data_IF_786470473037
#
_entry.id   IF_786470473037
#
_cell.length_a   1.000
_cell.length_b   1.000
_cell.length_c   1.000
_cell.angle_alpha   90.00
_cell.angle_beta   90.00
_cell.angle_gamma   90.00
#
_symmetry.space_group_name_H-M   'P 1'
#
loop_
_entity.id
_entity.type
_entity.pdbx_description
1 polymer ?
#
# COMPACT_ATOMS: atom_id res chain seq x y z
N UNK A 1 -44.67 -34.17 -26.45
CA UNK A 1 -45.27 -32.80 -26.91
C UNK A 1 -44.57 -31.40 -25.95
N UNK A 2 -43.93 -31.48 -25.83
CA UNK A 2 -43.12 -29.77 -24.93
C UNK A 2 -43.16 -30.74 -23.74
N UNK A 3 -42.05 -29.68 -23.02
CA UNK A 3 -42.04 -28.12 -22.93
C UNK A 3 -40.04 -28.49 -22.41
N UNK A 4 -39.53 -27.94 -23.04
CA UNK A 4 -37.92 -26.80 -22.25
C UNK A 4 -38.55 -25.76 -21.66
N UNK A 5 -38.19 -26.05 -20.44
CA UNK A 5 -38.12 -24.45 -19.26
C UNK A 5 -35.91 -24.30 -18.90
N UNK A 6 -35.88 -23.45 -19.37
CA UNK A 6 -34.05 -23.20 -18.54
C UNK A 6 -34.67 -22.18 -18.23
N UNK A 7 -34.50 -21.98 -17.06
CA UNK A 7 -34.53 -20.51 -16.16
C UNK A 7 -33.08 -20.14 -16.70
N UNK A 8 -33.49 -18.79 -16.99
CA UNK A 8 -32.18 -17.79 -17.49
C UNK A 8 -31.65 -17.36 -15.74
N UNK A 9 -30.32 -17.49 -15.90
CA UNK A 9 -29.84 -16.63 -14.63
C UNK A 9 -29.67 -15.27 -14.86
N UNK A 10 -30.07 -14.76 -14.22
CA UNK A 10 -30.48 -13.49 -14.15
C UNK A 10 -28.57 -12.32 -14.18
N UNK A 11 -27.88 -12.19 -15.32
CA UNK A 11 -27.22 -11.65 -14.91
C UNK A 11 -27.16 -10.01 -13.72
N UNK A 12 -26.96 -10.35 -12.83
CA UNK A 12 -26.04 -9.26 -12.26
C UNK A 12 -25.07 -8.34 -12.58
N UNK A 13 -25.69 -7.63 -13.26
CA UNK A 13 -24.63 -5.99 -13.38
C UNK A 13 -24.32 -5.46 -12.35
N UNK A 14 -23.17 -5.58 -11.99
CA UNK A 14 -22.35 -5.32 -10.83
C UNK A 14 -22.31 -3.67 -11.04
N UNK A 15 -23.00 -2.49 -10.47
CA UNK A 15 -22.60 -1.19 -11.13
C UNK A 15 -21.54 -0.76 -10.30
N UNK A 16 -20.40 -0.65 -11.34
CA UNK A 16 -19.46 -0.04 -11.62
C UNK A 16 -19.45 0.94 -11.07
N UNK A 17 -19.00 1.43 -9.90
CA UNK A 17 -19.14 2.86 -9.21
C UNK A 17 -18.10 3.70 -9.38
N UNK A 18 -18.40 4.88 -9.91
CA UNK A 18 -16.83 5.58 -10.22
C UNK A 18 -15.88 5.68 -10.83
N UNK A 19 -15.85 5.75 -12.54
CA UNK A 19 -14.29 5.98 -13.02
C UNK A 19 -13.26 6.56 -13.02
N UNK A 20 -14.00 7.60 -12.23
CA UNK A 20 -13.04 9.27 -12.19
C UNK A 20 -11.88 9.61 -11.13
N UNK A 21 -12.21 8.73 -10.44
CA UNK A 21 -11.26 8.75 -9.40
C UNK A 21 -10.62 7.22 -8.47
N UNK A 22 -9.30 7.31 -8.56
CA UNK A 22 -8.76 5.84 -8.40
C UNK A 22 -8.20 6.51 -6.89
N UNK A 23 -7.99 5.68 -6.31
CA UNK A 23 -6.86 5.57 -4.81
C UNK A 23 -6.36 4.21 -4.19
N UNK A 24 -5.90 4.34 -4.33
CA UNK A 24 -4.64 2.95 -4.37
C UNK A 24 -3.62 3.07 -3.43
N UNK A 25 -3.40 2.22 -2.31
CA UNK A 25 -1.84 2.02 -1.69
C UNK A 25 -1.07 0.89 -2.08
N UNK A 26 0.12 0.75 -2.12
CA UNK A 26 0.95 -0.31 -2.73
C UNK A 26 2.86 -0.17 -1.42
N UNK A 27 3.18 -1.16 -1.03
CA UNK A 27 4.46 -1.59 -0.79
C UNK A 27 4.76 -2.22 -1.71
N UNK A 28 6.34 -1.99 -1.23
CA UNK A 28 7.46 -2.89 -1.92
C UNK A 28 7.40 -4.22 -2.17
N UNK A 29 7.45 -4.29 -0.75
CA UNK A 29 7.66 -5.89 0.12
C UNK A 29 6.27 -5.67 1.11
N UNK A 30 5.94 -7.33 1.88
CA UNK A 30 4.98 -7.71 2.56
C UNK A 30 5.73 -7.67 3.81
N UNK A 31 6.62 -8.27 3.97
CA UNK A 31 7.97 -9.16 4.79
C UNK A 31 9.31 -8.34 4.46
N UNK A 32 9.35 -8.19 6.07
CA UNK A 32 10.77 -7.08 5.92
C UNK A 32 11.51 -7.88 7.55
N UNK A 33 12.90 -7.42 7.47
CA UNK A 33 13.38 -7.36 8.78
C UNK A 33 13.44 -6.23 9.94
N UNK A 34 13.59 -6.23 10.88
CA UNK A 34 13.63 -4.93 12.09
C UNK A 34 15.01 -4.23 11.57
N UNK A 35 14.70 -3.09 11.25
CA UNK A 35 15.26 -1.54 10.82
C UNK A 35 15.41 -1.60 9.41
N UNK A 36 14.91 -2.68 8.67
CA UNK A 36 14.78 -2.26 7.16
C UNK A 36 13.74 -1.49 6.78
N UNK A 37 13.55 -0.41 5.84
CA UNK A 37 13.24 0.69 5.16
C UNK A 37 11.78 -0.17 4.17
N UNK A 38 9.72 0.05 4.91
CA UNK A 38 9.33 -0.40 4.19
C UNK A 38 9.21 1.01 2.92
N UNK A 39 8.89 0.66 1.90
CA UNK A 39 8.72 1.58 1.15
C UNK A 39 7.08 1.56 0.43
N UNK A 40 6.19 2.71 0.99
CA UNK A 40 4.87 3.04 0.71
C UNK A 40 4.18 3.91 0.00
N UNK A 41 3.97 3.45 -1.25
CA UNK A 41 3.84 4.34 -2.33
C UNK A 41 1.71 4.46 -2.29
N UNK A 42 1.78 5.63 -1.87
CA UNK A 42 0.11 5.73 -2.15
C UNK A 42 -0.56 6.79 -3.61
N UNK A 43 -0.97 6.24 -4.62
CA UNK A 43 -1.65 6.98 -6.06
C UNK A 43 -2.82 7.26 -5.93
N UNK A 44 -3.16 8.48 -6.01
CA UNK A 44 -4.81 9.10 -6.10
C UNK A 44 -4.47 9.10 -7.94
N UNK A 45 -5.51 9.40 -8.82
CA UNK A 45 -5.48 9.36 -9.97
C UNK A 45 -6.74 9.72 -10.35
N UNK A 46 -7.41 10.79 -11.45
CA UNK A 46 -8.50 11.25 -11.62
C UNK A 46 -8.69 12.78 -11.85
N UNK A 47 -10.04 13.21 -11.15
CA UNK A 47 -9.90 14.53 -10.90
C UNK A 47 -9.99 14.67 -9.05
N UNK A 48 -8.37 15.38 -8.93
CA UNK A 48 -7.71 15.63 -7.88
C UNK A 48 -8.21 17.83 -7.06
N UNK A 49 -9.48 18.08 -7.97
CA UNK A 49 -10.04 19.52 -7.40
C UNK A 49 -10.23 19.12 -6.28
N UNK A 50 -10.00 19.68 -5.58
CA UNK A 50 -10.77 19.60 -4.24
C UNK A 50 -10.07 18.56 -3.06
N UNK A 51 -9.24 18.10 -3.80
CA UNK A 51 -8.86 16.76 -2.40
C UNK A 51 -7.84 17.62 -1.58
N UNK A 52 -8.15 16.98 -0.42
CA UNK A 52 -7.48 17.00 1.00
C UNK A 52 -6.29 16.16 1.12
N UNK A 53 -5.23 15.93 1.23
CA UNK A 53 -4.13 15.03 0.96
C UNK A 53 -4.47 14.64 2.61
N UNK A 54 -4.41 12.97 1.93
CA UNK A 54 -4.95 12.47 3.63
C UNK A 54 -3.42 12.26 4.60
N UNK A 55 -3.88 12.32 5.93
CA UNK A 55 -3.15 12.74 6.74
C UNK A 55 -2.52 11.25 7.41
N UNK A 56 -1.52 11.30 6.87
CA UNK A 56 -0.62 9.47 7.23
C UNK A 56 -0.04 9.31 8.52
N UNK A 57 -0.94 8.94 9.08
CA UNK A 57 0.03 7.94 10.74
C UNK A 57 0.35 7.04 10.43
N UNK A 58 1.84 6.83 10.48
CA UNK A 58 2.57 5.39 10.67
C UNK A 58 1.61 4.50 11.62
N UNK A 59 1.67 3.08 11.73
CA UNK A 59 0.97 2.11 12.69
C UNK A 59 2.00 1.91 13.65
N UNK A 60 1.28 1.47 14.54
CA UNK A 60 2.33 1.31 16.22
C UNK A 60 3.44 0.33 15.83
N UNK A 61 4.71 0.97 15.92
CA UNK A 61 6.11 -0.07 15.43
C UNK A 61 6.40 0.25 14.23
N UNK A 62 6.30 1.51 13.71
CA UNK A 62 6.84 1.89 12.56
C UNK A 62 6.99 3.50 12.62
N UNK A 63 8.30 3.91 12.30
CA UNK A 63 8.38 5.61 11.67
C UNK A 63 8.52 6.23 10.34
N UNK A 64 7.77 7.38 10.42
CA UNK A 64 8.24 7.72 8.73
C UNK A 64 9.66 8.36 9.17
N UNK A 65 10.51 7.84 8.19
CA UNK A 65 12.10 8.27 8.42
C UNK A 65 12.06 9.08 6.90
N UNK A 66 11.15 8.84 5.87
CA UNK A 66 11.27 10.36 4.57
C UNK A 66 9.69 10.18 4.37
N UNK A 67 9.10 11.36 3.43
CA UNK A 67 8.36 11.73 2.73
C UNK A 67 8.36 12.07 1.74
N UNK A 68 8.09 12.11 0.29
CA UNK A 68 7.74 13.03 -1.06
C UNK A 68 6.55 12.69 -1.78
N UNK A 69 6.24 13.68 -2.16
CA UNK A 69 4.93 13.78 -3.49
C UNK A 69 5.28 14.19 -4.59
N UNK A 70 5.32 13.78 -5.48
CA UNK A 70 5.22 14.04 -7.12
C UNK A 70 3.60 14.20 -7.52
N UNK A 71 3.12 15.24 -8.16
CA UNK A 71 2.37 15.79 -8.44
C UNK A 71 2.10 15.51 -10.24
N UNK A 72 1.66 14.76 -11.14
CA UNK A 72 1.89 14.95 -12.77
C UNK A 72 0.40 14.80 -13.07
N UNK A 73 0.57 15.80 -14.64
CA UNK A 73 -0.33 16.63 -15.19
C UNK A 73 -0.65 15.94 -16.14
N UNK A 74 -1.57 15.24 -16.73
CA UNK A 74 -1.88 14.63 -17.81
C UNK A 74 -3.11 14.86 -18.89
N UNK A 75 -2.98 15.38 -20.70
CA UNK A 75 -4.71 15.30 -21.06
C UNK A 75 -4.04 14.39 -21.68
N UNK A 76 -5.20 13.35 -21.71
CA UNK A 76 -5.64 11.95 -22.42
C UNK A 76 -7.24 12.18 -23.08
N UNK A 77 -6.80 12.29 -24.48
CA UNK A 77 -8.64 12.18 -25.40
C UNK A 77 -9.37 13.56 -24.71
N UNK A 78 -8.40 14.85 -25.07
CA UNK A 78 -9.64 16.11 -24.33
C UNK A 78 -9.93 15.80 -22.70
N UNK A 79 -9.78 14.92 -22.12
CA UNK A 79 -9.92 14.58 -20.37
C UNK A 79 -8.48 15.37 -19.70
N UNK A 80 -8.72 15.89 -18.74
CA UNK A 80 -7.72 16.37 -17.97
C UNK A 80 -7.66 15.25 -16.71
N UNK A 81 -7.11 14.48 -17.06
CA UNK A 81 -6.28 13.78 -15.89
C UNK A 81 -4.65 14.05 -14.95
N UNK A 82 -5.25 14.05 -13.56
CA UNK A 82 -4.35 14.26 -12.61
C UNK A 82 -4.02 13.52 -12.24
N UNK A 83 -2.49 13.06 -11.52
CA UNK A 83 -2.24 12.06 -10.53
C UNK A 83 -1.44 12.51 -9.40
N UNK A 84 -1.68 11.80 -8.59
CA UNK A 84 -0.49 12.50 -7.21
C UNK A 84 0.20 10.85 -6.84
N UNK A 85 1.39 11.26 -6.74
CA UNK A 85 2.24 10.43 -6.18
C UNK A 85 2.82 10.56 -4.57
N UNK A 86 2.43 9.73 -3.76
CA UNK A 86 3.00 10.21 -2.30
C UNK A 86 3.77 9.09 -2.06
N UNK A 87 5.11 9.29 -1.60
CA UNK A 87 6.12 7.88 -1.29
C UNK A 87 6.61 8.34 0.22
N UNK A 88 6.22 7.38 0.87
CA UNK A 88 6.86 7.15 2.49
C UNK A 88 7.89 6.18 2.70
N UNK A 89 8.78 6.50 3.39
CA UNK A 89 9.82 5.53 3.76
C UNK A 89 9.64 5.13 5.04
N UNK A 90 8.98 3.73 5.81
CA UNK A 90 8.93 3.79 7.27
C UNK A 90 9.87 2.98 7.17
N UNK A 91 10.01 2.89 8.35
CA UNK A 91 11.64 2.21 9.24
C UNK A 91 10.75 1.18 10.71
N UNK A 92 10.92 0.30 10.09
CA UNK A 92 10.26 -0.40 11.15
C UNK A 92 11.10 -1.02 12.70
N UNK A 93 10.25 -0.85 13.53
CA UNK A 93 10.92 -0.60 14.98
C UNK A 93 10.72 -1.17 15.70
N UNK A 94 9.42 -2.48 15.51
CA UNK A 94 9.62 -3.45 16.59
C UNK A 94 8.80 -4.67 15.62
N UNK A 95 9.16 -5.83 15.33
CA UNK A 95 9.28 -7.20 15.37
C UNK A 95 7.38 -7.57 15.38
N UNK A 96 6.72 -8.28 14.65
CA UNK A 96 5.79 -8.33 14.42
C UNK A 96 4.39 -8.88 13.22
N UNK A 97 3.20 -8.80 13.06
CA UNK A 97 2.39 -8.59 12.01
C UNK A 97 1.69 -7.29 12.17
N UNK A 98 1.57 -6.05 11.37
CA UNK A 98 1.36 -4.90 11.39
C UNK A 98 0.13 -4.88 10.30
N UNK A 99 -0.95 -3.83 10.55
CA UNK A 99 -1.79 -3.52 9.45
C UNK A 99 -1.56 -2.10 8.97
N UNK A 100 -1.29 -2.12 7.60
CA UNK A 100 -1.02 -0.53 7.27
C UNK A 100 -2.51 -0.10 6.71
N UNK A 101 -3.13 0.70 6.59
CA UNK A 101 -4.58 1.78 6.57
C UNK A 101 -5.72 1.09 7.08
N UNK A 102 -6.55 1.04 6.60
CA UNK A 102 -7.09 1.73 5.28
C UNK A 102 -6.57 3.01 5.23
N UNK A 103 -6.39 3.93 4.42
CA UNK A 103 -6.24 5.07 4.44
C UNK A 103 -6.89 5.68 3.41
N UNK A 104 -7.36 7.01 4.03
CA UNK A 104 -8.66 7.50 3.96
C UNK A 104 -8.37 9.18 3.43
N UNK A 105 -8.94 9.41 1.95
CA UNK A 105 -8.84 10.67 1.30
C UNK A 105 -10.43 11.15 1.21
N UNK A 106 -10.49 12.25 1.65
CA UNK A 106 -11.89 13.32 1.17
C UNK A 106 -11.95 14.08 0.16
N UNK A 107 -12.82 13.86 -1.02
CA UNK A 107 -12.76 14.63 -1.81
C UNK A 107 -14.30 14.95 -1.91
N UNK A 108 -14.57 16.33 -2.06
CA UNK A 108 -16.01 16.61 -2.21
C UNK A 108 -17.09 16.28 -1.49
N UNK A 109 -17.00 16.01 0.11
CA UNK A 109 -17.27 15.46 0.92
C UNK A 109 -17.61 14.18 1.36
N UNK A 110 -17.02 13.59 0.05
CA UNK A 110 -17.26 12.05 0.08
C UNK A 110 -15.67 11.19 0.45
N UNK A 111 -16.02 10.15 1.43
CA UNK A 111 -14.67 9.51 1.93
C UNK A 111 -14.15 8.50 0.57
N UNK A 112 -13.37 8.60 0.31
CA UNK A 112 -12.39 7.38 -0.22
C UNK A 112 -11.08 6.68 0.12
N UNK A 113 -11.05 5.15 0.68
CA UNK A 113 -10.70 4.51 1.10
C UNK A 113 -9.23 3.44 0.53
N UNK A 114 -8.48 3.53 0.79
CA UNK A 114 -7.41 2.22 0.35
C UNK A 114 -7.41 0.42 0.74
N UNK A 115 -7.18 -0.17 0.12
CA UNK A 115 -7.09 -1.43 0.79
C UNK A 115 -6.19 -1.70 1.83
N UNK A 116 -6.65 -2.46 3.15
CA UNK A 116 -5.72 -2.45 4.21
C UNK A 116 -4.40 -3.28 3.39
N UNK A 117 -3.04 -2.83 3.77
CA UNK A 117 -1.90 -3.80 3.57
C UNK A 117 -1.72 -4.73 4.84
N UNK A 118 -1.21 -6.16 4.87
CA UNK A 118 -0.71 -6.74 5.97
C UNK A 118 0.77 -6.70 6.09
N UNK A 119 1.69 -6.37 6.62
CA UNK A 119 2.75 -6.34 6.86
C UNK A 119 3.56 -7.27 7.50
N UNK A 120 4.44 -8.13 7.36
CA UNK A 120 5.14 -8.73 9.03
C UNK A 120 6.68 -8.39 9.11
N UNK A 121 6.89 -7.91 9.91
CA UNK A 121 8.19 -7.61 10.32
C UNK A 121 9.07 -8.57 11.57
N UNK A 122 10.16 -9.16 10.46
CA UNK A 122 10.94 -10.58 11.12
C UNK A 122 11.92 -9.78 12.46
N UNK A 123 11.78 -10.31 13.31
CA UNK A 123 13.72 -10.17 14.11
C UNK A 123 14.70 -10.43 12.97
N UNK A 124 16.07 -9.68 13.61
CA UNK A 124 17.18 -9.83 12.48
C UNK A 124 17.58 -11.41 12.81
N UNK A 125 17.93 -12.44 11.67
CA UNK A 125 18.64 -13.72 11.99
C UNK A 125 20.23 -13.10 12.91
N UNK A 126 20.48 -13.42 14.42
CA UNK A 126 21.77 -13.41 14.67
C UNK A 126 22.31 -13.30 13.70
N UNK A 127 23.74 -12.72 13.33
CA UNK A 127 24.57 -13.06 12.36
C UNK A 127 25.20 -14.58 13.04
N UNK A 128 25.71 -16.28 12.24
CA UNK A 128 26.34 -16.74 12.83
C UNK A 128 27.87 -16.39 13.66
N UNK A 129 27.45 -16.71 14.47
CA UNK A 129 28.91 -16.62 15.95
C UNK A 129 29.83 -17.44 14.79
N UNK A 130 31.03 -16.38 14.13
CA UNK A 130 32.19 -16.95 14.30
C UNK A 130 32.89 -17.76 15.35
N UNK A 131 32.72 -18.93 15.15
CA UNK A 131 33.42 -19.62 16.38
C UNK A 131 34.70 -19.02 16.23
N UNK A 132 35.80 -19.21 17.13
CA UNK A 132 37.02 -18.79 17.12
C UNK A 132 37.37 -20.31 16.65
N UNK A 133 38.05 -20.76 15.70
CA UNK A 133 38.51 -22.07 15.15
C UNK A 133 39.99 -21.71 16.11
N UNK A 134 39.78 -22.79 17.82
CA UNK A 134 41.06 -22.88 18.07
C UNK A 134 41.64 -23.66 17.49
N UNK A 135 42.54 -23.47 16.37
CA UNK A 135 43.58 -24.01 15.80
C UNK A 135 44.46 -24.01 16.96
N UNK A 136 44.67 -25.31 17.89
CA UNK A 136 45.76 -25.61 18.56
C UNK A 136 47.20 -25.28 18.29
N UNK A 137 48.02 -23.99 18.14
CA UNK A 137 49.33 -24.29 17.97
C UNK A 137 50.10 -24.97 18.71
N UNK A 138 50.05 -26.50 18.45
CA UNK A 138 50.84 -27.52 19.45
C UNK A 138 52.39 -27.03 19.10
N UNK A 139 53.16 -26.71 20.13
CA UNK A 139 54.55 -26.18 20.42
C UNK A 139 55.77 -26.21 19.35
#
# INVERSE_FOLDING_TARGET
MRWLAWPAALSVSALAFAQDFAFSAKVDRITLELGEPLQLVLTLSGNLEGVELPAIEPPEGFTIAARSQATNFSLRAGAMERSLTLSYVLAAQRAGTFRLGPFTVTRDGATFETEPIEVTVNKPALPPKLQPRGERFTL
#
